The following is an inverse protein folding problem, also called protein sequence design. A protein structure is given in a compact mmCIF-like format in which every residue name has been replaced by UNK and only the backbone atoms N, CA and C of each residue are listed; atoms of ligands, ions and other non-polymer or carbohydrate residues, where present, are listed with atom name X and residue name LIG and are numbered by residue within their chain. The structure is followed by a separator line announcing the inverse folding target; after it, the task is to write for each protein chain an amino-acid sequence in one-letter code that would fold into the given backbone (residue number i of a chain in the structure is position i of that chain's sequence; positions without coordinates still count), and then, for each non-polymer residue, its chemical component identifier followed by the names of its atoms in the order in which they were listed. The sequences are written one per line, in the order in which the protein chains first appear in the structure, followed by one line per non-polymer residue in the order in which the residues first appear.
data_IF_870864613780
#
_entry.id   IF_870864613780
#
_cell.length_a   1.000
_cell.length_b   1.000
_cell.length_c   1.000
_cell.angle_alpha   90.00
_cell.angle_beta   90.00
_cell.angle_gamma   90.00
#
_symmetry.space_group_name_H-M   'P 1'
#
loop_
_entity.id
_entity.type
_entity.pdbx_description
1 polymer ?
#
# COMPACT_ATOMS: atom_id res chain seq x y z
N UNK A 1 14.77 -14.35 -6.11
CA UNK A 1 14.78 -13.47 -5.64
C UNK A 1 13.87 -13.09 -5.07
N UNK A 2 13.41 -12.50 -3.59
CA UNK A 2 11.82 -11.91 -2.98
C UNK A 2 11.30 -11.27 -3.86
N UNK A 3 9.92 -11.40 -4.58
CA UNK A 3 8.89 -10.80 -5.59
C UNK A 3 9.02 -9.80 -4.64
N UNK A 4 9.62 -8.17 -4.75
CA UNK A 4 9.13 -7.00 -4.79
C UNK A 4 8.26 -6.77 -4.46
N UNK A 5 6.76 -7.07 -5.71
CA UNK A 5 5.82 -7.08 -5.54
C UNK A 5 5.01 -6.68 -4.73
N UNK A 6 5.33 -7.55 -3.55
CA UNK A 6 4.57 -7.81 -2.27
C UNK A 6 5.24 -7.10 -0.79
N UNK A 7 6.29 -6.15 -0.96
CA UNK A 7 6.77 -6.08 0.14
C UNK A 7 5.74 -4.73 0.60
N UNK A 8 5.52 -4.73 2.10
CA UNK A 8 4.56 -4.03 2.88
C UNK A 8 5.48 -2.37 2.74
N UNK A 9 4.70 -1.19 2.21
CA UNK A 9 4.94 -0.21 2.32
C UNK A 9 4.05 0.98 3.58
N UNK A 10 4.68 1.69 3.62
CA UNK A 10 3.93 2.43 4.41
C UNK A 10 3.29 4.05 3.37
N UNK A 11 2.76 4.49 3.29
CA UNK A 11 2.34 5.38 2.41
C UNK A 11 1.61 6.73 2.90
N UNK A 12 1.44 8.11 3.00
CA UNK A 12 0.69 9.15 3.07
C UNK A 12 -0.62 8.93 2.93
N UNK A 13 -1.46 9.00 3.28
CA UNK A 13 -3.22 8.80 2.47
C UNK A 13 -3.30 10.65 2.02
N UNK A 14 -3.27 10.03 0.54
CA UNK A 14 -4.09 11.10 -0.05
C UNK A 14 -2.96 12.86 -0.32
N UNK A 15 -2.73 13.22 -1.10
CA UNK A 15 -2.03 14.38 -1.29
C UNK A 15 -2.96 15.70 -0.58
N UNK A 16 -4.08 15.72 -0.62
CA UNK A 16 -4.55 16.66 -0.07
C UNK A 16 -4.84 17.25 1.96
N UNK A 17 -3.94 16.28 2.56
CA UNK A 17 -4.27 16.43 4.00
C UNK A 17 -2.64 16.91 3.91
N UNK A 18 -2.38 18.38 3.61
CA UNK A 18 -0.99 18.99 4.39
C UNK A 18 -1.03 18.72 5.92
N UNK A 19 -0.85 18.18 6.70
CA UNK A 19 -0.67 18.10 7.78
C UNK A 19 -0.57 17.08 8.73
N UNK A 20 1.11 16.45 9.06
CA UNK A 20 1.20 15.69 9.91
C UNK A 20 0.66 13.94 9.86
N UNK A 21 2.05 13.09 9.22
CA UNK A 21 1.65 11.81 9.19
C UNK A 21 1.05 10.85 10.13
N UNK A 22 0.25 10.25 9.00
CA UNK A 22 -0.57 9.82 9.57
C UNK A 22 -0.36 8.51 8.23
N UNK A 23 0.55 7.60 8.16
CA UNK A 23 0.81 6.88 7.23
C UNK A 23 0.04 5.45 7.15
N UNK A 24 -0.45 5.40 6.23
CA UNK A 24 -1.83 3.87 6.15
C UNK A 24 -0.73 2.74 5.27
N UNK A 25 -1.03 1.40 5.60
CA UNK A 25 -0.82 0.14 5.27
C UNK A 25 -0.65 -0.28 3.87
N UNK A 26 -0.03 -0.51 3.27
CA UNK A 26 0.00 -0.72 2.02
C UNK A 26 0.91 -2.16 1.05
N UNK A 27 0.93 -2.21 0.00
CA UNK A 27 1.20 -3.15 -0.81
C UNK A 27 1.83 -2.55 -1.82
N UNK A 28 2.96 -2.78 -2.36
CA UNK A 28 2.98 -2.66 -4.04
C UNK A 28 2.07 -3.91 -4.39
N UNK A 29 1.98 -3.53 -6.20
CA UNK A 29 0.92 -3.98 -6.59
C UNK A 29 0.91 -3.68 -7.95
N UNK A 30 0.88 -4.44 -9.12
CA UNK A 30 0.66 -4.05 -10.68
C UNK A 30 -0.63 -3.01 -10.77
N UNK A 31 -0.29 -2.31 -11.54
CA UNK A 31 -1.39 -1.21 -11.80
C UNK A 31 -2.40 -2.12 -13.08
N UNK A 32 -3.78 -1.93 -12.70
CA UNK A 32 -4.55 -3.01 -13.27
C UNK A 32 -4.62 -2.64 -15.27
N UNK A 33 -3.94 -1.37 -15.57
CA UNK A 33 -3.67 -0.64 -16.57
C UNK A 33 -2.61 -1.41 -17.57
N UNK A 34 -1.81 -0.96 -16.61
CA UNK A 34 -0.37 -0.62 -17.37
C UNK A 34 0.73 -2.47 -17.05
N UNK A 35 0.03 -3.42 -15.90
CA UNK A 35 0.77 -4.48 -15.34
C UNK A 35 1.98 -3.57 -14.68
N UNK A 36 2.22 -2.65 -14.77
CA UNK A 36 3.47 -2.15 -14.08
C UNK A 36 3.50 -1.90 -12.67
N UNK A 37 4.27 -1.89 -11.69
CA UNK A 37 4.00 -1.34 -10.67
C UNK A 37 5.04 -0.14 -10.04
N UNK A 38 5.72 -0.02 -10.88
CA UNK A 38 7.02 1.02 -11.05
C UNK A 38 7.05 1.76 -12.38
N UNK A 39 7.16 3.58 -11.65
CA UNK A 39 7.44 4.03 -13.28
C UNK A 39 9.00 4.63 -12.90
N UNK A 40 9.84 4.86 -13.74
CA UNK A 40 10.89 5.61 -13.90
C UNK A 40 10.68 7.04 -14.64
N UNK A 41 11.54 7.69 -13.87
CA UNK A 41 11.95 9.06 -14.30
C UNK A 41 12.96 9.22 -15.31
N UNK A 42 12.80 10.42 -15.93
CA UNK A 42 14.00 10.54 -17.46
C UNK A 42 15.58 10.34 -16.65
N UNK A 43 15.67 10.14 -15.64
CA UNK A 43 17.02 9.53 -14.89
C UNK A 43 16.74 8.11 -14.79
N UNK A 44 15.95 7.61 -14.91
CA UNK A 44 16.37 6.26 -14.96
C UNK A 44 16.11 5.94 -12.88
N UNK A 45 15.81 7.00 -12.57
CA UNK A 45 15.33 6.78 -10.70
C UNK A 45 13.68 6.45 -10.87
N UNK A 46 13.50 5.64 -9.73
CA UNK A 46 12.33 5.39 -9.50
C UNK A 46 11.49 6.78 -9.01
N UNK A 47 9.95 7.04 -10.01
CA UNK A 47 9.64 8.40 -9.54
C UNK A 47 8.05 8.10 -8.67
N UNK A 48 7.97 7.06 -9.25
CA UNK A 48 6.07 6.72 -8.63
C UNK A 48 6.24 4.90 -8.40
N UNK A 49 5.61 4.45 -7.59
CA UNK A 49 5.33 2.90 -7.08
C UNK A 49 4.01 2.84 -7.48
N UNK A 50 2.95 1.76 -7.56
CA UNK A 50 2.03 1.62 -7.79
C UNK A 50 1.35 1.01 -6.51
N UNK A 51 0.76 1.35 -5.33
CA UNK A 51 0.40 1.05 -4.52
C UNK A 51 -1.16 0.53 -4.10
N UNK A 52 -1.56 -0.85 -3.89
CA UNK A 52 -2.84 -1.08 -2.86
C UNK A 52 -2.93 -0.54 -1.34
N UNK A 53 -3.67 0.34 -1.01
CA UNK A 53 -3.59 0.40 0.40
C UNK A 53 -4.47 -0.43 0.85
N UNK A 54 -4.35 -1.23 2.04
CA UNK A 54 -4.78 -2.36 2.54
C UNK A 54 -6.16 -1.38 3.20
N UNK A 55 -7.04 -2.32 3.99
CA UNK A 55 -8.51 -2.05 4.93
C UNK A 55 -9.64 -2.53 3.89
N UNK A 56 -10.53 -1.63 3.92
CA UNK A 56 -12.07 -1.60 3.53
C UNK A 56 -12.17 -0.19 3.45
N UNK A 57 -12.73 -0.33 1.81
CA UNK A 57 -12.48 -0.67 0.95
C UNK A 57 -10.47 -0.46 0.67
N UNK A 58 -10.26 -1.61 -0.01
CA UNK A 58 -8.79 -1.98 -0.89
C UNK A 58 -9.04 -0.42 -1.19
N UNK A 59 -7.93 0.39 -2.23
CA UNK A 59 -8.08 1.86 -3.02
C UNK A 59 -6.33 1.45 -3.24
N UNK A 60 -6.21 2.06 -4.63
CA UNK A 60 -4.73 1.92 -5.20
C UNK A 60 -4.25 3.43 -5.82
N UNK A 61 -3.12 3.67 -5.95
CA UNK A 61 -2.88 4.95 -6.22
C UNK A 61 -1.18 4.79 -6.59
N UNK A 62 -0.83 5.91 -7.68
CA UNK A 62 0.89 5.62 -8.16
C UNK A 62 1.00 6.94 -6.82
N UNK A 63 1.96 6.31 -5.86
CA UNK A 63 2.37 7.05 -4.83
C UNK A 63 4.06 7.44 -5.44
N UNK A 64 4.27 9.13 -4.77
CA UNK A 64 5.46 9.38 -5.58
C UNK A 64 6.49 8.41 -4.55
N UNK A 65 8.08 8.03 -5.30
CA UNK A 65 8.61 7.17 -4.56
C UNK A 65 9.06 8.06 -3.14
N UNK A 66 9.78 9.14 -3.39
CA UNK A 66 9.65 9.77 -1.83
C UNK A 66 8.79 9.78 -0.50
N UNK A 67 7.69 9.19 -1.08
CA UNK A 67 6.47 9.41 -0.07
C UNK A 67 6.24 7.48 0.42
N UNK A 68 7.18 6.87 0.13
CA UNK A 68 6.77 5.39 -0.10
C UNK A 68 7.92 5.22 1.16
N UNK A 69 7.55 4.32 2.38
CA UNK A 69 8.58 3.99 3.12
C UNK A 69 8.25 2.70 3.37
N UNK A 70 9.46 1.43 3.78
CA UNK A 70 9.00 0.22 3.62
C UNK A 70 8.31 -0.07 5.48
N UNK A 71 7.21 -0.45 5.28
CA UNK A 71 6.58 -0.75 6.66
C UNK A 71 7.66 -1.48 7.61
N UNK A 72 7.32 -1.15 9.11
CA UNK A 72 8.13 -1.84 9.78
C UNK A 72 6.77 -2.18 11.17
N UNK A 73 7.22 -2.91 12.16
CA UNK A 73 5.85 -3.11 12.78
C UNK A 73 5.97 -2.07 14.32
N UNK A 74 7.18 -1.73 14.18
CA UNK A 74 7.51 -0.21 15.41
C UNK A 74 6.38 0.81 14.66
N UNK A 75 5.75 0.70 13.64
CA UNK A 75 4.95 2.14 13.46
C UNK A 75 2.82 1.75 14.45
N UNK A 76 3.33 0.13 14.79
CA UNK A 76 2.09 0.03 15.26
C UNK A 76 1.73 0.84 16.49
N UNK A 77 2.60 2.14 16.99
CA UNK A 77 2.29 2.61 18.06
C UNK A 77 0.90 4.18 17.41
N UNK A 78 0.08 4.71 18.15
CA UNK A 78 -0.95 5.59 17.92
C UNK A 78 -0.18 6.93 17.64
N UNK A 79 -0.13 7.00 16.42
CA UNK A 79 -0.62 9.13 16.37
C UNK A 79 -2.33 8.90 15.19
N UNK A 80 -2.88 7.89 15.61
CA UNK A 80 -4.18 7.80 14.84
C UNK A 80 -4.84 8.11 15.33
N UNK A 81 -5.08 9.20 16.83
CA UNK A 81 -6.64 8.78 17.85
C UNK A 81 -7.14 9.83 17.11
N UNK A 82 -7.30 10.48 16.06
CA UNK A 82 -7.90 11.22 15.03
C UNK A 82 -9.25 10.88 13.96
N UNK A 83 -8.21 9.71 13.83
CA UNK A 83 -9.56 8.47 13.05
C UNK A 83 -10.78 8.07 13.84
N UNK A 84 -12.04 8.58 13.09
CA UNK A 84 -13.38 7.81 13.16
C UNK A 84 -13.93 7.64 12.56
N UNK A 85 -15.18 6.49 12.82
CA UNK A 85 -16.13 6.25 12.30
C UNK A 85 -15.03 4.62 11.31
N UNK A 86 -15.82 4.83 9.95
CA UNK A 86 -15.48 3.72 9.15
C UNK A 86 -14.22 4.21 8.77
N UNK A 87 -13.32 5.03 8.60
CA UNK A 87 -11.80 5.14 8.84
C UNK A 87 -11.03 4.87 9.92
N UNK A 88 -11.39 4.60 10.98
CA UNK A 88 -10.95 4.24 12.02
C UNK A 88 -10.85 2.30 11.82
N UNK A 89 -12.30 1.78 11.74
CA UNK A 89 -12.37 0.72 11.36
C UNK A 89 -10.95 -0.33 9.87
N UNK A 90 -11.32 0.61 8.67
CA UNK A 90 -10.48 0.54 7.44
C UNK A 90 -9.10 0.17 8.45
N UNK A 91 -8.93 1.09 8.51
CA UNK A 91 -7.32 1.26 9.75
C UNK A 91 -7.21 -0.03 10.19
N UNK A 92 -7.92 -0.31 11.35
CA UNK A 92 -7.88 -1.73 11.73
C UNK A 92 -7.35 -3.13 11.56
N UNK A 93 -8.50 -2.82 10.17
CA UNK A 93 -8.22 -3.93 9.15
C UNK A 93 -6.94 -4.20 8.85
N UNK A 94 -6.57 -2.86 8.11
CA UNK A 94 -5.55 -2.46 7.27
C UNK A 94 -4.17 -3.16 8.39
N UNK A 95 -4.10 -2.87 9.92
CA UNK A 95 -2.70 -3.18 10.09
C UNK A 95 -2.98 -4.53 10.67
N UNK A 96 -4.30 -5.99 10.69
CA UNK A 96 -4.14 -6.83 10.37
C UNK A 96 -3.87 -7.58 9.36
N UNK A 97 -4.05 -6.95 8.17
CA UNK A 97 -3.79 -7.62 6.86
C UNK A 97 -1.92 -7.25 6.73
N UNK A 98 -1.59 -6.15 7.32
CA UNK A 98 -0.22 -5.61 6.87
C UNK A 98 0.39 -6.94 8.10
N UNK A 99 0.12 -7.20 9.27
CA UNK A 99 1.01 -7.86 9.68
C UNK A 99 0.59 -9.81 9.26
N UNK A 100 -0.44 -9.90 8.79
CA UNK A 100 -0.31 -11.04 8.30
C UNK A 100 0.70 -11.20 6.82
N UNK A 101 0.55 -10.19 6.28
CA UNK A 101 0.97 -10.22 4.86
C UNK A 101 2.46 -10.10 4.99
N UNK A 102 2.72 -9.28 6.19
CA UNK A 102 4.36 -9.77 6.63
C UNK A 102 5.26 -10.88 8.01
N UNK A 103 4.32 -11.97 7.65
CA UNK A 103 4.07 -13.40 8.09
C UNK A 103 3.89 -14.57 6.90
N UNK A 104 4.00 -14.07 5.87
CA UNK A 104 3.69 -14.78 4.54
C UNK A 104 5.04 -14.92 4.12
N UNK A 105 4.77 -16.62 3.48
CA UNK A 105 6.06 -16.42 2.22
C UNK A 105 5.93 -15.49 0.92
N UNK A 106 7.01 -15.72 0.09
CA UNK A 106 6.48 -14.67 -0.86
C UNK A 106 5.25 -14.83 -2.32
N UNK A 107 5.21 -16.20 -2.18
CA UNK A 107 4.06 -17.27 -3.21
C UNK A 107 3.35 -16.88 -2.29
N UNK A 108 2.98 -17.04 -1.31
CA UNK A 108 1.50 -16.88 -0.75
C UNK A 108 0.52 -15.11 -0.46
N UNK A 109 1.97 -14.20 -0.73
CA UNK A 109 1.85 -12.98 -1.11
C UNK A 109 1.14 -12.76 -2.23
N UNK A 110 1.55 -13.46 -3.18
CA UNK A 110 1.02 -12.95 -4.32
C UNK A 110 -0.40 -13.47 -4.72
N UNK A 111 -1.15 -14.06 -4.12
CA UNK A 111 -2.94 -14.48 -3.77
C UNK A 111 -3.37 -13.22 -2.71
N UNK A 112 -2.60 -12.09 -2.25
CA UNK A 112 -3.91 -11.08 -1.15
C UNK A 112 -4.25 -10.02 -2.40
N UNK A 113 -3.62 -10.00 -3.73
CA UNK A 113 -4.50 -9.35 -4.48
C UNK A 113 -5.91 -9.68 -4.92
N UNK A 114 -6.42 -9.01 -3.87
CA UNK A 114 -7.87 -8.66 -4.13
C UNK A 114 -8.56 -8.11 -5.96
N UNK A 115 -7.13 -8.25 -6.74
CA UNK A 115 -8.19 -8.04 -8.00
C UNK A 115 -8.23 -9.54 -8.97
N UNK A 116 -9.35 -9.47 -9.21
CA UNK A 116 -9.64 -10.03 -10.46
C UNK A 116 -9.79 -9.39 -11.37
N UNK A 117 -9.21 -9.42 -12.71
CA UNK A 117 -9.69 -8.46 -14.22
C UNK A 117 -10.92 -8.71 -13.78
N UNK A 118 -11.55 -7.03 -14.50
CA UNK A 118 -12.35 -7.01 -15.04
C UNK A 118 -12.73 -7.36 -16.43
N UNK A 119 -12.82 -8.26 -16.39
CA UNK A 119 -12.96 -9.41 -18.01
C UNK A 119 -14.10 -7.90 -18.79
N UNK A 120 -13.15 -7.44 -19.88
CA UNK A 120 -13.75 -6.35 -20.69
C UNK A 120 -14.93 -7.00 -21.52
N UNK A 121 -16.31 -6.98 -21.33
CA UNK A 121 -17.76 -7.10 -21.83
C UNK A 121 -17.58 -6.60 -23.50
#
# INVERSE_FOLDING_TARGET
MPDKTWVPVRVPQMPEVETGTKGWPAILSPDPNVEEYVRLGREGYVEYYHVEFLGRPHTRYWAAAKHVELYHTSFTKPKYRNLQGAMRKSYEVAMEEAAKVMEMGCEERLQISHFQPQELQ
#
